data_IF_037159762949
#
_entry.id   IF_037159762949
#
_cell.length_a   1.000
_cell.length_b   1.000
_cell.length_c   1.000
_cell.angle_alpha   90.00
_cell.angle_beta   90.00
_cell.angle_gamma   90.00
#
_symmetry.space_group_name_H-M   'P 1'
#
loop_
_entity.id
_entity.type
_entity.pdbx_description
1 polymer ?
#
# COMPACT_ATOMS: atom_id res chain seq x y z
N UNK A 1 -47.53 -18.83 40.57
CA UNK A 1 -47.28 -18.15 39.43
C UNK A 1 -46.60 -16.70 39.76
N UNK A 2 -46.36 -16.24 40.67
CA UNK A 2 -45.72 -14.95 40.98
C UNK A 2 -44.05 -15.21 40.88
N UNK A 3 -43.50 -17.03 41.50
CA UNK A 3 -42.18 -16.36 41.47
C UNK A 3 -41.94 -16.92 39.82
N UNK A 4 -42.77 -16.93 38.63
CA UNK A 4 -42.32 -17.40 37.45
C UNK A 4 -41.76 -15.66 36.48
N UNK A 5 -42.79 -14.86 37.34
CA UNK A 5 -42.53 -13.77 36.78
C UNK A 5 -40.97 -12.44 36.98
N UNK A 6 -41.13 -12.92 38.42
CA UNK A 6 -39.46 -12.91 38.95
C UNK A 6 -38.42 -13.72 37.72
N UNK A 7 -38.15 -15.06 37.51
CA UNK A 7 -37.41 -15.71 36.94
C UNK A 7 -37.34 -15.08 35.50
N UNK A 8 -38.97 -15.20 34.60
CA UNK A 8 -38.81 -13.90 33.36
C UNK A 8 -37.83 -12.85 33.36
N UNK A 9 -37.86 -11.91 34.61
CA UNK A 9 -37.67 -10.52 34.37
C UNK A 9 -36.14 -10.74 35.15
N UNK A 10 -35.52 -11.41 35.28
CA UNK A 10 -34.07 -12.11 35.42
C UNK A 10 -33.24 -12.34 34.24
N UNK A 11 -33.78 -13.08 33.21
CA UNK A 11 -33.39 -13.21 32.07
C UNK A 11 -33.12 -11.80 31.33
N UNK A 12 -34.24 -11.05 31.25
CA UNK A 12 -34.35 -10.53 30.51
C UNK A 12 -33.64 -9.11 30.29
N UNK A 13 -32.67 -9.20 31.70
CA UNK A 13 -31.53 -8.60 32.06
C UNK A 13 -30.12 -9.30 31.57
N UNK A 14 -30.03 -10.04 30.87
CA UNK A 14 -29.05 -10.68 30.26
C UNK A 14 -28.86 -10.53 28.63
N UNK A 15 -29.10 -8.70 28.82
CA UNK A 15 -28.67 -8.10 27.61
C UNK A 15 -27.20 -8.58 27.24
N UNK A 16 -27.28 -9.21 26.19
CA UNK A 16 -25.98 -9.33 25.45
C UNK A 16 -25.37 -8.13 25.25
N UNK A 17 -24.47 -7.86 25.65
CA UNK A 17 -23.68 -6.25 25.32
C UNK A 17 -23.25 -6.55 24.27
N UNK A 18 -23.70 -5.72 23.10
CA UNK A 18 -23.05 -6.27 21.92
C UNK A 18 -21.56 -5.21 22.01
N UNK A 19 -21.11 -6.55 21.08
CA UNK A 19 -19.14 -5.87 21.16
C UNK A 19 -19.07 -5.07 20.37
N UNK A 20 -18.06 -3.78 20.75
CA UNK A 20 -17.74 -2.86 19.95
C UNK A 20 -17.49 -3.18 18.42
N UNK A 21 -17.77 -2.79 17.50
CA UNK A 21 -17.04 -2.94 15.87
C UNK A 21 -16.46 -1.44 16.01
N UNK A 22 -15.60 -1.18 14.73
CA UNK A 22 -14.84 -0.60 14.68
C UNK A 22 -14.09 -0.32 13.29
N UNK A 23 -13.89 0.94 12.57
CA UNK A 23 -13.34 0.97 11.04
C UNK A 23 -14.72 0.69 10.44
N UNK A 24 -14.22 1.14 8.76
CA UNK A 24 -15.54 1.21 7.81
C UNK A 24 -16.37 -0.46 7.24
N UNK A 25 -15.08 -1.62 7.75
CA UNK A 25 -16.05 -2.77 8.15
C UNK A 25 -16.15 -3.48 9.21
N UNK A 26 -16.60 -2.69 10.16
CA UNK A 26 -17.51 -3.50 11.55
C UNK A 26 -16.61 -4.51 12.15
N UNK A 27 -15.23 -4.09 12.32
CA UNK A 27 -14.51 -5.30 12.61
C UNK A 27 -14.31 -4.99 14.15
N UNK A 28 -14.22 -6.45 15.28
CA UNK A 28 -14.16 -6.01 16.64
C UNK A 28 -12.18 -5.85 16.57
N UNK A 29 -12.08 -5.43 17.89
CA UNK A 29 -10.65 -5.44 18.01
C UNK A 29 -10.03 -6.90 18.36
N UNK A 30 -9.08 -7.46 18.01
CA UNK A 30 -8.57 -8.66 17.85
C UNK A 30 -9.34 -9.69 16.61
N UNK A 31 -10.18 -9.11 16.27
CA UNK A 31 -10.88 -10.01 15.17
C UNK A 31 -9.76 -10.91 14.27
N UNK A 32 -9.53 -11.60 13.89
CA UNK A 32 -8.68 -12.16 12.74
C UNK A 32 -9.48 -12.42 11.57
N UNK A 33 -8.99 -11.51 10.33
CA UNK A 33 -9.21 -11.56 8.96
C UNK A 33 -8.03 -12.04 8.18
N UNK A 34 -8.31 -12.07 6.61
CA UNK A 34 -7.87 -12.78 5.93
C UNK A 34 -7.48 -11.38 4.64
N UNK A 35 -6.62 -11.36 4.36
CA UNK A 35 -6.51 -10.22 3.30
C UNK A 35 -5.34 -10.65 2.31
N UNK A 36 -5.82 -10.23 1.20
CA UNK A 36 -5.18 -9.93 -0.05
C UNK A 36 -4.55 -8.77 -0.65
N UNK A 37 -3.48 -9.01 -0.93
CA UNK A 37 -2.26 -7.81 -1.14
C UNK A 37 -1.74 -8.51 -2.69
N UNK A 38 -1.85 -7.44 -3.58
CA UNK A 38 -1.95 -7.58 -5.16
C UNK A 38 -0.21 -7.34 -5.51
N UNK A 39 -0.19 -7.93 -6.34
CA UNK A 39 1.12 -7.94 -6.96
C UNK A 39 1.80 -6.47 -7.19
N UNK A 40 1.09 -5.45 -7.67
CA UNK A 40 1.28 -4.10 -8.28
C UNK A 40 1.74 -3.40 -7.21
N UNK A 41 2.92 -3.83 -6.60
CA UNK A 41 3.94 -2.83 -5.24
C UNK A 41 3.75 -1.38 -6.05
N UNK A 42 2.99 -0.66 -5.10
CA UNK A 42 3.43 1.08 -5.14
C UNK A 42 2.82 1.65 -6.48
N UNK A 43 1.77 0.65 -6.81
CA UNK A 43 0.57 1.31 -8.29
C UNK A 43 -0.19 2.09 -7.10
N UNK A 44 -1.50 2.55 -8.03
CA UNK A 44 -2.89 3.38 -7.64
C UNK A 44 -3.50 1.97 -7.27
N UNK A 45 -3.28 1.34 -7.69
CA UNK A 45 -4.38 -0.03 -7.64
C UNK A 45 -3.82 -0.86 -6.80
N UNK A 46 -2.29 -0.44 -6.06
CA UNK A 46 -1.97 -1.41 -4.91
C UNK A 46 -3.01 -1.25 -3.44
N UNK A 47 -4.26 -2.09 -3.46
CA UNK A 47 -4.95 -1.58 -2.83
C UNK A 47 -4.93 -3.19 -1.93
N UNK A 48 -4.89 -2.57 -0.40
CA UNK A 48 -5.13 -4.01 0.26
C UNK A 48 -6.61 -4.28 0.24
N UNK A 49 -7.15 -5.70 0.66
CA UNK A 49 -8.50 -5.97 0.31
C UNK A 49 -9.26 -7.08 1.19
N UNK A 50 -9.99 -6.91 1.80
CA UNK A 50 -10.49 -7.81 2.83
C UNK A 50 -10.87 -9.17 2.03
N UNK A 51 -10.55 -10.31 2.18
CA UNK A 51 -11.65 -11.59 1.55
C UNK A 51 -12.56 -11.81 3.06
N UNK A 52 -13.46 -12.94 2.43
CA UNK A 52 -13.66 -13.11 1.19
C UNK A 52 -14.58 -12.46 0.29
N UNK A 53 -14.85 -10.88 1.13
CA UNK A 53 -16.07 -10.29 0.15
C UNK A 53 -14.50 -9.26 -0.95
N UNK A 54 -13.87 -9.41 -0.53
CA UNK A 54 -12.85 -8.15 -1.95
C UNK A 54 -13.08 -7.09 -1.92
N UNK A 55 -13.77 -6.72 -0.34
CA UNK A 55 -13.88 -5.26 -0.34
C UNK A 55 -12.70 -4.50 -0.15
N UNK A 56 -12.07 -2.93 0.01
CA UNK A 56 -11.33 -2.28 0.06
C UNK A 56 -11.28 -2.31 1.73
N UNK A 57 -10.05 -3.15 2.39
CA UNK A 57 -10.07 -3.22 3.43
C UNK A 57 -9.54 -1.90 4.79
N UNK A 58 -10.03 -1.02 4.07
CA UNK A 58 -9.84 0.64 4.77
C UNK A 58 -8.77 0.99 5.64
N UNK A 59 -7.93 -0.22 6.25
CA UNK A 59 -6.85 0.16 6.94
C UNK A 59 -5.53 -0.32 6.78
N UNK A 60 -4.34 0.40 7.39
CA UNK A 60 -3.02 -0.03 6.67
C UNK A 60 -2.60 -1.54 7.17
N UNK A 61 -1.58 -2.44 6.77
CA UNK A 61 -1.28 -3.22 7.18
C UNK A 61 0.30 -3.36 8.06
N UNK A 62 0.20 -3.23 8.92
CA UNK A 62 1.84 -3.13 9.88
C UNK A 62 2.07 -4.68 9.70
N UNK A 63 3.67 -4.65 9.73
CA UNK A 63 5.02 -5.71 10.07
C UNK A 63 4.86 -6.40 8.37
N UNK A 64 4.48 -6.40 7.60
CA UNK A 64 4.64 -7.09 6.58
C UNK A 64 5.63 -6.74 5.41
N UNK A 65 7.26 -6.71 6.06
CA UNK A 65 7.93 -6.81 5.30
C UNK A 65 8.85 -7.38 4.12
N UNK A 66 8.24 -9.03 4.08
CA UNK A 66 8.42 -9.78 3.32
C UNK A 66 7.57 -9.78 1.58
N UNK A 67 7.36 -8.35 1.85
CA UNK A 67 6.68 -7.88 0.20
C UNK A 67 7.54 -7.93 -0.71
N UNK A 68 7.32 -8.95 -2.04
CA UNK A 68 7.85 -9.07 -3.72
C UNK A 68 6.75 -8.35 -4.76
N UNK A 69 7.88 -7.65 -5.25
CA UNK A 69 6.49 -7.26 -6.59
C UNK A 69 6.35 -8.30 -7.53
N UNK A 70 5.25 -8.36 -8.34
CA UNK A 70 4.71 -9.71 -9.34
C UNK A 70 4.34 -10.90 -8.11
N UNK A 71 4.14 -10.64 -7.31
CA UNK A 71 3.73 -11.46 -6.12
C UNK A 71 2.21 -11.23 -5.26
N UNK A 72 1.04 -11.80 -5.82
CA UNK A 72 0.16 -11.76 -4.69
C UNK A 72 0.17 -12.91 -3.67
N UNK A 73 -0.30 -12.60 -2.54
CA UNK A 73 -0.52 -12.53 -0.85
C UNK A 73 -1.85 -12.77 -0.90
N UNK A 74 -2.36 -13.80 0.05
CA UNK A 74 -2.75 -14.07 0.84
C UNK A 74 -2.28 -14.27 2.29
N UNK A 75 -3.02 -13.49 3.11
CA UNK A 75 -2.40 -13.36 4.48
C UNK A 75 -3.56 -13.73 5.77
N UNK A 76 -2.90 -13.65 6.73
CA UNK A 76 -4.05 -13.98 8.17
C UNK A 76 -3.05 -12.10 8.48
N UNK A 77 -4.61 -12.05 9.40
CA UNK A 77 -3.95 -10.72 10.14
C UNK A 77 -5.24 -10.41 11.16
N UNK A 78 -4.53 -9.73 12.19
CA UNK A 78 -5.38 -9.76 13.48
C UNK A 78 -5.66 -7.59 13.45
N UNK A 79 -6.93 -7.41 12.70
CA UNK A 79 -7.20 -5.77 13.23
C UNK A 79 -7.45 -5.34 14.84
N UNK A 80 -6.62 -4.24 14.71
CA UNK A 80 -6.18 -4.04 15.77
C UNK A 80 -6.99 -2.38 16.06
N UNK A 81 -7.85 -1.71 17.14
CA UNK A 81 -8.36 -0.30 17.35
C UNK A 81 -7.35 -0.03 18.52
N UNK A 82 -6.91 0.83 18.17
CA UNK A 82 -6.02 1.96 19.58
C UNK A 82 -7.09 3.07 20.02
N UNK A 83 -7.83 3.03 21.02
CA UNK A 83 -8.59 3.95 22.24
C UNK A 83 -8.16 5.47 21.92
N UNK A 84 -6.26 5.28 21.83
CA UNK A 84 -6.18 6.34 22.42
C UNK A 84 -5.09 6.88 21.25
N UNK A 85 -5.41 6.96 19.99
CA UNK A 85 -4.18 6.91 18.73
C UNK A 85 -3.72 8.28 19.02
N UNK A 86 -2.30 8.54 17.75
CA UNK A 86 -1.95 9.67 17.94
C UNK A 86 -2.48 10.51 17.11
N UNK A 87 -2.30 11.94 16.92
CA UNK A 87 -3.53 12.90 16.58
C UNK A 87 -4.08 12.82 15.16
N UNK A 88 -2.87 12.65 14.28
CA UNK A 88 -2.18 12.41 12.76
C UNK A 88 -2.19 10.89 12.28
N UNK A 89 -2.41 9.92 13.55
CA UNK A 89 -3.03 8.22 13.48
C UNK A 89 -4.02 8.36 12.87
N UNK A 90 -4.48 7.04 12.14
CA UNK A 90 -5.37 6.04 12.23
C UNK A 90 -5.63 5.51 13.45
N UNK A 91 -6.92 5.55 14.14
CA UNK A 91 -7.56 4.60 15.23
C UNK A 91 -7.20 3.34 14.95
N UNK A 92 -6.86 2.03 13.58
CA UNK A 92 -6.95 1.49 13.83
C UNK A 92 -6.15 0.81 12.66
N UNK A 93 -5.78 -0.38 12.46
CA UNK A 93 -5.16 -0.98 11.42
C UNK A 93 -4.35 -2.59 11.43
N UNK A 94 -4.40 -3.35 10.57
CA UNK A 94 -4.09 -4.98 10.42
C UNK A 94 -2.36 -5.21 11.15
N UNK A 95 -2.41 -5.87 11.93
CA UNK A 95 -1.36 -6.71 12.43
C UNK A 95 -1.25 -8.09 11.68
N UNK A 96 0.13 -8.47 10.61
CA UNK A 96 0.43 -9.47 9.87
C UNK A 96 0.38 -10.53 11.64
N UNK A 97 -0.01 -11.46 11.09
CA UNK A 97 0.09 -12.67 11.42
C UNK A 97 1.33 -13.88 10.75
N UNK A 98 0.68 -14.32 9.76
CA UNK A 98 1.28 -15.11 8.76
C UNK A 98 0.55 -15.46 7.08
N UNK A 99 1.53 -15.74 6.24
CA UNK A 99 1.34 -16.12 4.80
C UNK A 99 0.61 -17.01 4.77
N UNK A 100 -0.48 -17.17 4.53
CA UNK A 100 -1.53 -18.48 3.71
C UNK A 100 -0.93 -19.04 2.66
N UNK A 101 -0.84 -18.03 1.63
CA UNK A 101 -0.71 -18.29 -0.03
C UNK A 101 0.05 -17.03 -0.36
N UNK A 102 0.99 -17.45 -1.43
CA UNK A 102 2.18 -16.64 -2.12
C UNK A 102 2.14 -17.05 -3.70
N UNK A 103 1.57 -16.19 -4.38
CA UNK A 103 0.77 -17.15 -5.80
C UNK A 103 1.87 -16.44 -6.57
N UNK A 104 2.43 -16.49 -7.76
CA UNK A 104 3.22 -15.92 -9.05
C UNK A 104 2.56 -14.67 -9.55
N UNK A 105 2.33 -14.10 -9.83
CA UNK A 105 1.36 -13.73 -10.93
C UNK A 105 1.49 -13.79 -12.49
N UNK A 106 0.82 -14.32 -13.33
CA UNK A 106 1.01 -15.13 -14.34
C UNK A 106 1.02 -13.96 -15.55
N UNK A 107 0.03 -12.97 -15.41
CA UNK A 107 -0.26 -11.74 -16.53
C UNK A 107 1.13 -11.16 -17.24
N UNK A 108 0.55 -10.14 -18.19
CA UNK A 108 1.65 -9.64 -18.80
C UNK A 108 0.62 -8.26 -18.93
N UNK A 109 0.22 -7.92 -18.50
CA UNK A 109 -0.46 -6.74 -18.58
C UNK A 109 0.24 -5.97 -17.86
N UNK A 110 -0.14 -4.53 -18.68
CA UNK A 110 0.89 -3.16 -17.75
C UNK A 110 -0.24 -2.42 -16.74
N UNK A 111 0.59 -1.89 -16.07
CA UNK A 111 -0.07 -1.09 -14.71
C UNK A 111 0.64 0.16 -14.86
N UNK A 112 0.13 1.34 -14.51
CA UNK A 112 0.98 2.55 -14.10
C UNK A 112 1.14 2.51 -12.43
N UNK A 113 2.22 3.00 -12.61
CA UNK A 113 2.79 4.01 -11.16
C UNK A 113 3.39 5.64 -11.38
N UNK A 114 3.09 6.01 -9.80
CA UNK A 114 3.30 7.25 -9.62
C UNK A 114 4.18 7.86 -9.52
N UNK A 115 5.32 8.48 -9.69
CA UNK A 115 6.65 8.84 -9.23
C UNK A 115 6.37 9.68 -8.37
N UNK A 116 5.54 11.04 -8.52
CA UNK A 116 5.80 11.78 -7.65
C UNK A 116 4.08 11.63 -6.86
N UNK A 117 4.55 11.34 -5.64
CA UNK A 117 3.37 10.68 -4.34
C UNK A 117 2.92 11.70 -3.67
N UNK A 118 3.54 12.87 -3.35
CA UNK A 118 3.51 13.71 -1.91
C UNK A 118 3.76 15.00 -2.33
N UNK A 119 3.43 16.20 -1.99
CA UNK A 119 3.62 17.63 -1.85
C UNK A 119 3.72 18.44 -0.27
N UNK A 120 2.73 17.80 0.46
CA UNK A 120 2.75 18.37 1.56
C UNK A 120 2.44 17.17 2.80
N UNK A 121 2.82 17.10 4.30
CA UNK A 121 3.59 18.08 4.68
C UNK A 121 5.25 17.56 4.47
N UNK A 122 5.89 18.49 3.87
CA UNK A 122 7.38 17.20 3.53
C UNK A 122 7.63 17.97 2.44
N UNK A 123 7.46 18.62 1.12
CA UNK A 123 7.93 18.94 0.13
C UNK A 123 7.49 17.62 -0.80
N UNK A 124 7.73 17.72 -2.28
CA UNK A 124 7.74 17.45 -3.25
C UNK A 124 8.58 15.84 -3.17
N UNK A 125 8.06 14.51 -2.93
CA UNK A 125 8.42 13.41 -2.57
C UNK A 125 8.85 12.47 -4.48
N UNK A 126 9.68 12.42 -5.05
CA UNK A 126 10.18 11.59 -6.29
C UNK A 126 10.63 9.92 -5.69
N UNK A 127 9.35 9.18 -6.22
CA UNK A 127 10.17 7.51 -5.37
C UNK A 127 10.58 7.19 -6.67
N UNK A 128 11.83 8.17 -7.14
CA UNK A 128 12.87 7.80 -7.85
C UNK A 128 14.39 8.03 -7.39
N UNK A 129 15.37 6.57 -7.16
CA UNK A 129 16.20 6.75 -6.56
C UNK A 129 17.43 6.24 -7.98
N UNK A 130 18.98 6.40 -7.78
CA UNK A 130 19.32 5.75 -9.07
C UNK A 130 20.99 5.55 -7.69
N UNK A 131 21.11 3.95 -7.84
CA UNK A 131 22.63 3.51 -7.43
C UNK A 131 23.97 2.81 -8.43
N UNK A 132 24.67 3.66 -8.53
CA UNK A 132 25.43 3.60 -10.09
C UNK A 132 25.16 3.72 -11.47
N UNK A 133 24.64 2.86 -11.86
CA UNK A 133 23.79 3.06 -13.61
C UNK A 133 22.32 2.71 -13.18
N UNK A 134 21.85 1.77 -12.27
CA UNK A 134 20.69 1.35 -12.04
C UNK A 134 19.49 2.34 -11.09
N UNK A 135 18.48 2.24 -11.76
CA UNK A 135 17.69 3.10 -11.28
C UNK A 135 16.40 2.07 -10.27
N UNK A 136 15.83 3.18 -9.33
CA UNK A 136 15.04 2.09 -8.34
C UNK A 136 13.94 3.07 -7.98
N UNK A 137 12.58 2.05 -7.88
CA UNK A 137 11.42 3.03 -7.40
C UNK A 137 11.50 2.56 -5.74
N UNK A 138 11.44 3.53 -5.01
CA UNK A 138 11.13 3.76 -3.49
C UNK A 138 12.23 2.56 -2.85
N UNK A 139 13.28 2.57 -3.46
CA UNK A 139 14.45 1.77 -2.83
C UNK A 139 14.76 -0.02 -3.27
N UNK A 140 13.51 -0.44 -3.50
CA UNK A 140 13.14 -1.92 -3.01
C UNK A 140 13.05 -2.49 -4.77
N UNK A 141 12.20 -1.89 -5.86
CA UNK A 141 12.18 -2.40 -7.22
C UNK A 141 13.09 -1.80 -8.26
N UNK A 142 14.02 -2.82 -8.77
CA UNK A 142 14.79 -1.84 -9.84
C UNK A 142 14.04 -1.03 -11.02
N UNK A 143 14.41 -0.60 -11.86
CA UNK A 143 13.76 -0.31 -12.74
C UNK A 143 14.76 -0.86 -14.16
N UNK A 144 14.08 -1.62 -14.75
CA UNK A 144 14.85 -1.83 -16.05
C UNK A 144 14.24 -1.22 -17.59
N UNK A 145 14.66 -0.92 -18.72
CA UNK A 145 14.83 0.39 -19.58
C UNK A 145 13.95 -0.70 -20.76
N UNK A 146 12.89 -0.27 -21.44
CA UNK A 146 12.18 -0.95 -22.55
C UNK A 146 13.10 -0.31 -23.73
N UNK A 147 13.64 0.70 -23.91
CA UNK A 147 14.21 1.51 -24.76
C UNK A 147 15.24 2.92 -24.55
N UNK A 148 16.03 3.21 -25.04
CA UNK A 148 16.73 4.25 -24.78
C UNK A 148 16.09 5.83 -24.28
N UNK A 149 15.00 6.24 -25.19
CA UNK A 149 14.15 7.21 -24.26
C UNK A 149 13.53 6.99 -23.29
N UNK A 150 13.19 6.00 -22.66
CA UNK A 150 13.01 5.70 -21.40
C UNK A 150 14.18 6.11 -20.36
N UNK A 151 15.13 5.35 -20.78
CA UNK A 151 16.60 5.43 -20.13
C UNK A 151 16.51 7.18 -19.93
N UNK A 152 16.74 7.88 -21.16
CA UNK A 152 16.90 9.16 -20.69
C UNK A 152 15.79 10.53 -20.50
N UNK A 153 14.98 9.97 -20.22
CA UNK A 153 13.75 10.31 -19.35
C UNK A 153 14.12 9.76 -17.81
N UNK A 154 14.20 8.74 -17.53
CA UNK A 154 14.54 8.42 -16.02
C UNK A 154 15.71 9.04 -15.52
N UNK A 155 16.87 9.52 -16.65
CA UNK A 155 18.09 10.33 -15.92
C UNK A 155 17.62 12.03 -16.02
N UNK A 156 16.90 12.36 -17.27
CA UNK A 156 15.79 13.55 -16.67
C UNK A 156 15.50 13.75 -15.30
N UNK A 157 14.59 13.23 -14.62
CA UNK A 157 13.96 12.73 -13.30
C UNK A 157 15.07 13.09 -12.49
N UNK A 158 16.14 12.25 -12.79
CA UNK A 158 16.77 12.04 -11.60
C UNK A 158 17.65 13.23 -11.56
N UNK A 159 18.18 13.93 -12.70
CA UNK A 159 18.58 15.26 -12.46
C UNK A 159 18.18 15.84 -11.23
N UNK A 160 16.50 16.05 -11.86
CA UNK A 160 15.74 17.03 -10.95
C UNK A 160 15.56 16.43 -9.31
N UNK A 161 15.86 15.28 -9.19
CA UNK A 161 15.65 14.53 -7.83
C UNK A 161 16.86 15.68 -7.36
N UNK A 162 17.81 15.03 -8.40
CA UNK A 162 18.77 15.99 -6.94
C UNK A 162 19.10 17.55 -7.10
N UNK A 163 18.78 18.26 -8.24
CA UNK A 163 18.33 19.56 -8.07
C UNK A 163 17.07 20.11 -6.79
N UNK A 164 15.73 19.42 -6.54
CA UNK A 164 15.14 19.32 -5.52
C UNK A 164 15.77 18.96 -4.18
N UNK A 165 16.50 18.04 -4.01
CA UNK A 165 17.84 17.61 -2.90
C UNK A 165 18.68 18.43 -2.56
N UNK A 166 19.14 19.00 -3.37
CA UNK A 166 20.12 19.82 -2.93
C UNK A 166 19.88 21.11 -2.78
N UNK A 167 17.99 22.05 -3.00
CA UNK A 167 17.24 23.16 -2.88
C UNK A 167 16.72 22.98 -1.89
N UNK A 168 16.36 22.04 -1.23
CA UNK A 168 15.08 21.47 -0.67
C UNK A 168 15.03 22.87 0.91
N UNK A 169 15.96 23.28 1.07
CA UNK A 169 15.69 24.49 2.30
C UNK A 169 14.79 26.10 1.77
N UNK A 170 15.60 26.28 -0.05
CA UNK A 170 15.26 27.08 -0.34
C UNK A 170 13.59 26.92 -1.10
N UNK A 171 12.71 25.82 -0.72
CA UNK A 171 11.73 25.00 -1.39
C UNK A 171 11.27 24.93 -2.56
N UNK A 172 12.52 24.30 -3.44
CA UNK A 172 12.44 24.09 -4.59
C UNK A 172 11.75 22.76 -4.92
N UNK A 173 10.68 23.01 -6.05
CA UNK A 173 9.78 22.27 -6.46
C UNK A 173 10.03 21.55 -7.85
N UNK A 174 9.54 20.16 -8.12
CA UNK A 174 9.53 19.49 -9.03
C UNK A 174 9.49 20.06 -10.27
N UNK A 175 9.94 19.69 -11.45
CA UNK A 175 9.62 20.15 -12.82
C UNK A 175 8.13 20.18 -13.05
N UNK A 176 7.78 19.13 -12.45
CA UNK A 176 6.58 18.42 -13.53
C UNK A 176 5.37 18.63 -12.29
N UNK A 177 4.45 18.46 -12.31
CA UNK A 177 2.96 18.09 -11.09
C UNK A 177 3.04 16.81 -11.08
N UNK A 178 3.29 15.69 -12.09
CA UNK A 178 2.67 14.47 -12.24
C UNK A 178 4.02 13.71 -12.97
N UNK A 179 4.65 12.73 -12.54
CA UNK A 179 5.40 11.23 -13.51
C UNK A 179 4.67 10.38 -13.28
N UNK A 180 4.24 9.64 -14.27
CA UNK A 180 3.51 8.70 -14.74
C UNK A 180 4.38 7.50 -15.41
N UNK A 181 4.78 6.24 -14.74
CA UNK A 181 5.70 5.31 -15.55
C UNK A 181 4.29 4.19 -15.75
N UNK A 182 4.55 3.53 -17.14
CA UNK A 182 3.34 2.55 -17.46
C UNK A 182 4.90 1.71 -17.18
N UNK A 183 4.26 0.31 -16.61
CA UNK A 183 5.21 -0.88 -15.97
C UNK A 183 4.88 -1.83 -16.43
N UNK A 184 5.76 -3.36 -16.62
CA UNK A 184 5.46 -4.79 -16.88
C UNK A 184 6.05 -5.22 -15.82
N UNK A 185 5.99 -6.27 -14.95
CA UNK A 185 6.84 -7.23 -14.15
C UNK A 185 7.78 -7.57 -15.09
N UNK A 186 9.24 -7.30 -14.46
CA UNK A 186 10.11 -7.74 -15.98
C UNK A 186 10.47 -9.40 -15.97
N UNK A 187 9.71 -9.50 -16.89
CA UNK A 187 10.28 -11.43 -16.94
C UNK A 187 11.89 -12.21 -16.87
N UNK A 188 12.62 -11.20 -17.20
CA UNK A 188 13.87 -11.62 -17.24
C UNK A 188 14.78 -11.43 -15.60
N UNK A 189 14.12 -10.52 -14.45
CA UNK A 189 14.10 -10.27 -13.23
C UNK A 189 12.44 -10.50 -12.55
N UNK A 190 12.09 -10.98 -12.34
CA UNK A 190 10.90 -11.49 -11.73
C UNK A 190 11.11 -11.16 -10.19
N UNK A 191 9.87 -10.56 -9.62
CA UNK A 191 10.14 -10.76 -8.29
C UNK A 191 11.14 -9.42 -7.57
N UNK A 192 11.44 -8.81 -8.74
CA UNK A 192 12.76 -7.82 -8.51
C UNK A 192 12.89 -5.98 -9.14
N UNK A 193 12.32 -6.52 -10.42
CA UNK A 193 12.20 -5.20 -11.43
C UNK A 193 11.14 -5.19 -11.95
N UNK A 194 10.77 -3.64 -11.98
CA UNK A 194 9.88 -3.09 -13.00
C UNK A 194 10.41 -3.01 -14.43
N UNK A 195 9.86 -3.69 -15.84
CA UNK A 195 10.26 -2.93 -16.93
C UNK A 195 9.41 -1.86 -17.39
N UNK A 196 10.12 -0.77 -17.26
CA UNK A 196 9.29 0.47 -17.73
C UNK A 196 9.21 0.96 -19.27
N UNK A 197 7.95 1.05 -19.41
CA UNK A 197 7.62 1.01 -20.98
C UNK A 197 7.57 2.35 -21.44
N UNK A 198 6.92 3.02 -20.75
CA UNK A 198 6.53 4.19 -20.87
C UNK A 198 6.29 5.65 -19.69
N UNK A 199 6.84 6.58 -19.92
CA UNK A 199 7.11 7.78 -19.21
C UNK A 199 6.15 8.69 -19.62
N UNK A 200 5.12 9.51 -18.75
CA UNK A 200 4.10 10.19 -19.31
C UNK A 200 4.76 11.55 -17.52
N UNK A 201 4.58 12.59 -18.44
CA UNK A 201 4.85 13.77 -17.99
C UNK A 201 3.30 14.91 -17.82
N UNK A 202 3.28 15.38 -16.45
CA UNK A 202 2.26 16.00 -16.45
C UNK A 202 3.17 17.53 -15.93
N UNK A 203 2.47 18.65 -16.75
CA UNK A 203 3.30 20.12 -16.61
C UNK A 203 2.77 20.83 -15.50
#
# INVERSE_FOLDING_TARGET
MKNLIVLLLAICLISCKKEATYGPLNLKDGQQVELLIDHRLGSDKDILLKLPENEQAGASLAGFEQREPGYTYRIRAVFHYDANPPADGSSYYYEFLNVISKEQYKGTESFDIQLIVSYIPGGPIIRLNKQGTDYYFSDKIQFTLANATVGSQLEEIWKNVQEIRANWQTGQRPKWKAIKATVIHDPQKFGKAYLVQKIEFTP
#
